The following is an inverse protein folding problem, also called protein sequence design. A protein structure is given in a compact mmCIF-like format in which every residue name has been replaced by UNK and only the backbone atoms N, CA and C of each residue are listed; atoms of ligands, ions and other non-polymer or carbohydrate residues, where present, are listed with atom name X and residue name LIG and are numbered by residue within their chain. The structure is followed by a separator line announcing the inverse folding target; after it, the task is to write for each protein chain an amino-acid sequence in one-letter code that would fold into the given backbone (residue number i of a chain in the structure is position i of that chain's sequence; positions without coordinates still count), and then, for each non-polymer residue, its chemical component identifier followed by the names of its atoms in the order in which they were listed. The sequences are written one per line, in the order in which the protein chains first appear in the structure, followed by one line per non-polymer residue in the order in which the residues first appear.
data_IF_096672592487
#
_entry.id   IF_096672592487
#
_cell.length_a   1.000
_cell.length_b   1.000
_cell.length_c   1.000
_cell.angle_alpha   90.00
_cell.angle_beta   90.00
_cell.angle_gamma   90.00
#
_symmetry.space_group_name_H-M   'P 1'
#
loop_
_entity.id
_entity.type
_entity.pdbx_description
1 polymer ?
#
# COMPACT_ATOMS: atom_id res chain seq x y z
N UNK A 1 -50.46 5.04 1.61
CA UNK A 1 -49.80 4.50 2.32
C UNK A 1 -49.26 3.20 1.94
N UNK A 2 -47.83 3.14 1.43
CA UNK A 2 -47.12 1.62 2.14
C UNK A 2 -48.01 0.89 1.59
N UNK A 3 -47.42 0.32 0.38
CA UNK A 3 -47.29 -1.25 -0.93
C UNK A 3 -46.69 -2.20 0.45
N UNK A 4 -47.30 -3.63 0.48
CA UNK A 4 -46.23 -4.56 1.02
C UNK A 4 -45.23 -4.54 1.00
N UNK A 5 -44.70 -5.40 1.99
CA UNK A 5 -42.66 -5.55 1.74
C UNK A 5 -42.89 -7.48 1.21
N UNK A 6 -42.62 -6.70 0.02
CA UNK A 6 -41.97 -8.15 -0.91
C UNK A 6 -40.70 -8.55 -0.15
N UNK A 7 -41.18 -9.96 0.11
CA UNK A 7 -39.32 -11.03 0.44
C UNK A 7 -39.01 -11.48 -0.55
N UNK A 8 -39.31 -10.64 -1.86
CA UNK A 8 -38.20 -10.92 -3.00
C UNK A 8 -37.56 -9.39 -3.67
N UNK A 9 -37.07 -9.28 -3.27
CA UNK A 9 -36.24 -7.98 -3.31
C UNK A 9 -35.13 -8.13 -4.24
N UNK A 10 -35.21 -8.10 -5.58
CA UNK A 10 -33.72 -8.63 -6.55
C UNK A 10 -32.41 -8.50 -6.24
N UNK A 11 -32.62 -6.99 -5.36
CA UNK A 11 -31.19 -6.54 -4.47
C UNK A 11 -31.23 -7.15 -3.27
N UNK A 12 -31.68 -7.68 -3.06
CA UNK A 12 -31.61 -8.48 -1.62
C UNK A 12 -30.88 -9.49 -1.81
N UNK A 13 -31.51 -10.14 -3.34
CA UNK A 13 -31.18 -11.76 -3.43
C UNK A 13 -29.77 -11.63 -4.02
N UNK A 14 -29.59 -10.56 -5.14
CA UNK A 14 -28.44 -10.13 -5.68
C UNK A 14 -27.34 -10.19 -4.44
N UNK A 15 -27.33 -8.98 -2.99
CA UNK A 15 -26.55 -8.79 -2.23
C UNK A 15 -26.15 -10.06 -1.44
N UNK A 16 -26.95 -10.98 -0.91
CA UNK A 16 -26.81 -11.44 -0.58
C UNK A 16 -25.77 -13.16 -1.06
N UNK A 17 -26.12 -13.45 -2.81
CA UNK A 17 -24.85 -13.72 -3.22
C UNK A 17 -23.95 -13.10 -3.79
N UNK A 18 -23.63 -12.21 -3.76
CA UNK A 18 -22.61 -11.54 -3.60
C UNK A 18 -21.65 -11.34 -2.59
N UNK A 19 -22.47 -11.36 -1.28
CA UNK A 19 -21.76 -11.45 -0.12
C UNK A 19 -21.02 -12.76 0.04
N UNK A 20 -22.23 -13.69 -0.05
CA UNK A 20 -21.43 -15.20 -0.30
C UNK A 20 -20.42 -15.62 -1.08
N UNK A 21 -20.37 -15.00 -2.44
CA UNK A 21 -19.22 -15.19 -3.72
C UNK A 21 -18.26 -14.13 -3.31
N UNK A 22 -18.47 -13.05 -2.13
CA UNK A 22 -17.53 -12.08 -2.66
C UNK A 22 -17.46 -11.33 -3.77
N UNK A 23 -16.65 -10.57 -4.02
CA UNK A 23 -16.31 -9.36 -4.66
C UNK A 23 -16.35 -9.58 -6.09
N UNK A 24 -15.98 -11.14 -6.63
CA UNK A 24 -15.58 -11.32 -7.44
C UNK A 24 -16.35 -12.70 -7.64
N UNK A 25 -17.38 -13.05 -6.68
CA UNK A 25 -18.19 -14.44 -7.64
C UNK A 25 -17.15 -15.34 -7.15
N UNK A 26 -16.50 -15.58 -6.31
CA UNK A 26 -16.07 -17.05 -5.80
C UNK A 26 -14.84 -17.21 -6.61
N UNK A 27 -14.10 -16.65 -8.13
CA UNK A 27 -13.53 -17.24 -9.11
C UNK A 27 -12.49 -16.74 -8.51
N UNK A 28 -11.36 -18.08 -8.45
CA UNK A 28 -10.22 -17.95 -8.14
C UNK A 28 -9.22 -17.31 -9.28
N UNK A 29 -9.55 -17.27 -10.52
CA UNK A 29 -9.43 -16.47 -11.68
C UNK A 29 -8.94 -15.08 -11.18
N UNK A 30 -10.06 -14.14 -10.84
CA UNK A 30 -9.87 -13.43 -10.60
C UNK A 30 -9.36 -12.76 -9.32
N UNK A 31 -8.72 -13.42 -8.64
CA UNK A 31 -7.61 -13.19 -7.36
C UNK A 31 -6.63 -13.20 -7.96
N UNK A 32 -6.37 -14.12 -8.69
CA UNK A 32 -5.13 -14.63 -9.35
C UNK A 32 -4.79 -13.17 -10.34
N UNK A 33 -5.39 -12.46 -10.62
CA UNK A 33 -5.69 -11.48 -11.50
C UNK A 33 -5.36 -9.90 -10.96
N UNK A 34 -6.04 -9.74 -9.80
CA UNK A 34 -5.78 -9.00 -8.80
C UNK A 34 -4.51 -9.04 -7.70
N UNK A 35 -4.34 -10.32 -7.74
CA UNK A 35 -2.74 -10.53 -7.08
C UNK A 35 -1.68 -10.15 -8.12
N UNK A 36 -1.49 -10.64 -9.17
CA UNK A 36 -0.65 -10.16 -10.24
C UNK A 36 -0.40 -8.57 -10.60
N UNK A 37 -1.54 -8.12 -10.90
CA UNK A 37 -1.66 -6.88 -11.32
C UNK A 37 -1.05 -5.85 -9.44
N UNK A 38 -1.76 -5.86 -8.78
CA UNK A 38 -1.08 -5.35 -7.38
C UNK A 38 -0.63 -5.53 -6.63
N UNK A 39 -0.49 -6.94 -6.65
CA UNK A 39 1.42 -8.15 -5.57
C UNK A 39 2.19 -7.29 -5.73
N UNK A 40 3.06 -6.92 -7.13
CA UNK A 40 3.98 -6.37 -6.95
C UNK A 40 4.56 -4.80 -6.00
N UNK A 41 2.94 -3.84 -6.65
CA UNK A 41 2.79 -3.13 -6.26
C UNK A 41 2.90 -2.58 -4.44
N UNK A 42 2.01 -3.72 -4.04
CA UNK A 42 1.80 -3.98 -2.59
C UNK A 42 2.78 -4.12 -1.49
N UNK A 43 3.60 -5.16 -2.44
CA UNK A 43 5.02 -5.59 -1.61
C UNK A 43 6.53 -4.41 -1.44
N UNK A 44 6.11 -4.29 -2.82
CA UNK A 44 7.24 -2.72 -2.81
C UNK A 44 7.23 -1.53 -1.89
N UNK A 45 5.94 -1.85 -1.48
CA UNK A 45 5.04 -0.24 -0.49
C UNK A 45 5.50 -1.03 0.95
N UNK A 46 4.93 -2.44 1.32
CA UNK A 46 5.12 -2.51 2.38
C UNK A 46 6.81 -3.32 3.13
N UNK A 47 7.10 -3.78 1.74
CA UNK A 47 8.74 -4.08 2.24
C UNK A 47 9.41 -3.21 1.96
N UNK A 48 9.56 -2.08 0.97
CA UNK A 48 10.63 -1.08 0.75
C UNK A 48 10.30 -0.18 1.97
N UNK A 49 9.76 -0.32 3.05
CA UNK A 49 10.13 0.74 3.99
C UNK A 49 11.23 -0.30 4.90
N UNK A 50 12.55 -0.02 4.42
CA UNK A 50 14.01 -1.02 4.86
C UNK A 50 14.01 0.19 5.53
N UNK A 51 14.27 0.02 6.92
CA UNK A 51 14.47 0.61 8.03
C UNK A 51 16.39 0.21 8.53
N UNK A 52 16.87 0.58 7.75
CA UNK A 52 18.29 0.62 7.55
C UNK A 52 18.75 1.08 9.28
N UNK A 53 19.96 -0.30 9.91
CA UNK A 53 19.87 -0.27 10.94
C UNK A 53 21.40 0.59 10.81
N UNK A 54 21.60 1.95 10.62
CA UNK A 54 22.89 2.12 9.86
C UNK A 54 23.91 1.82 10.87
N UNK A 55 23.56 2.08 12.41
CA UNK A 55 24.61 1.95 13.52
C UNK A 55 24.01 2.22 14.62
N UNK A 56 24.17 1.31 15.85
CA UNK A 56 23.82 0.76 16.68
C UNK A 56 25.19 1.42 17.97
N UNK A 57 25.09 2.47 18.58
CA UNK A 57 26.23 2.97 19.50
C UNK A 57 26.14 3.29 20.49
N UNK A 58 26.63 2.89 22.06
CA UNK A 58 25.96 3.39 23.24
C UNK A 58 26.58 4.83 23.43
N UNK A 59 25.69 5.13 23.54
CA UNK A 59 26.38 6.61 24.25
C UNK A 59 26.47 6.63 25.73
N UNK A 60 27.58 7.58 25.89
CA UNK A 60 28.34 7.51 26.97
C UNK A 60 27.96 8.72 27.65
N UNK A 61 27.69 9.13 28.83
CA UNK A 61 27.58 10.24 29.99
C UNK A 61 28.15 11.71 29.03
N UNK A 62 27.12 12.92 28.74
CA UNK A 62 27.94 13.61 28.49
C UNK A 62 27.57 14.03 26.50
N UNK A 63 27.78 12.77 25.76
CA UNK A 63 27.37 12.89 24.27
C UNK A 63 26.05 13.28 23.97
N UNK A 64 25.41 13.69 22.92
CA UNK A 64 24.31 13.96 22.38
C UNK A 64 24.40 13.62 20.69
N UNK A 65 23.19 13.00 20.58
CA UNK A 65 22.98 12.56 19.26
C UNK A 65 21.60 13.60 18.27
N UNK A 66 22.37 14.28 17.33
CA UNK A 66 21.45 14.95 17.01
C UNK A 66 20.80 14.41 15.62
N UNK A 67 19.55 13.94 15.71
CA UNK A 67 19.04 13.14 14.60
C UNK A 67 18.32 14.07 13.72
N UNK A 68 18.60 14.02 12.18
CA UNK A 68 18.36 14.82 11.51
C UNK A 68 17.25 13.99 10.23
N UNK A 69 15.62 14.51 10.45
CA UNK A 69 15.35 13.46 9.38
C UNK A 69 15.45 13.96 8.08
N UNK A 70 16.06 13.57 7.27
CA UNK A 70 15.95 14.36 5.72
C UNK A 70 15.01 13.11 4.77
N UNK A 71 14.03 13.83 4.74
CA UNK A 71 13.53 13.36 3.70
C UNK A 71 13.45 12.77 2.22
N UNK A 72 13.23 11.78 2.15
CA UNK A 72 13.86 10.89 1.22
C UNK A 72 13.30 12.09 -0.48
N UNK A 73 14.82 12.08 -0.93
CA UNK A 73 14.31 12.70 -2.07
C UNK A 73 13.75 11.88 -3.35
N UNK A 74 12.33 12.64 -3.87
CA UNK A 74 11.43 12.30 -4.94
C UNK A 74 12.46 11.93 -6.04
N UNK A 75 11.44 10.53 -6.75
CA UNK A 75 12.34 9.89 -8.11
C UNK A 75 12.16 11.22 -8.84
N UNK A 76 12.23 12.77 -9.35
CA UNK A 76 12.29 13.51 -10.01
C UNK A 76 13.20 14.19 -9.60
N UNK A 77 13.71 14.62 -8.06
CA UNK A 77 14.42 15.27 -7.55
C UNK A 77 15.75 14.23 -7.31
N UNK A 78 15.61 12.71 -7.42
CA UNK A 78 17.23 12.30 -7.82
C UNK A 78 17.76 12.14 -9.32
N UNK A 79 16.39 12.61 -10.10
CA UNK A 79 16.82 12.32 -11.32
C UNK A 79 17.67 14.04 -12.21
N UNK A 80 17.46 15.03 -10.87
CA UNK A 80 17.83 16.22 -10.99
C UNK A 80 19.05 16.05 -10.72
N UNK A 81 19.08 15.77 -9.51
CA UNK A 81 20.72 15.67 -8.76
C UNK A 81 21.59 15.07 -9.63
N UNK A 82 20.90 13.84 -9.92
CA UNK A 82 22.67 13.26 -10.93
C UNK A 82 22.45 13.76 -12.20
N UNK A 83 21.68 14.55 -13.08
CA UNK A 83 21.67 15.88 -14.20
C UNK A 83 22.95 16.69 -13.17
N UNK A 84 22.55 17.23 -12.58
CA UNK A 84 23.79 18.06 -11.60
C UNK A 84 25.24 17.66 -11.52
N UNK A 85 24.91 16.59 -10.84
CA UNK A 85 26.17 15.64 -10.66
C UNK A 85 26.92 15.55 -11.97
N UNK A 86 26.48 15.29 -12.70
CA UNK A 86 26.94 14.97 -14.31
C UNK A 86 27.20 16.32 -15.29
N UNK A 87 26.92 17.74 -14.63
CA UNK A 87 27.72 18.78 -15.50
C UNK A 87 28.46 19.50 -14.32
N UNK A 88 28.79 19.02 -13.68
CA UNK A 88 29.90 19.17 -12.84
C UNK A 88 31.19 18.57 -12.72
#
# INVERSE_FOLDING_TARGET
MVGKPGLLSPSLYLRQRSLHKGLFGGHRGWMVVGVMVWGPRLVKRFLGRQEQLIATERLLPGQSIQLEAHTPLTRRQRKAAERIAAEG
#
